data_IF_068506252056
#
_entry.id   IF_068506252056
#
_cell.length_a   1.000
_cell.length_b   1.000
_cell.length_c   1.000
_cell.angle_alpha   90.00
_cell.angle_beta   90.00
_cell.angle_gamma   90.00
#
_symmetry.space_group_name_H-M   'P 1'
#
loop_
_entity.id
_entity.type
_entity.pdbx_description
1 polymer ?
#
# COMPACT_ATOMS: atom_id res chain seq x y z
N UNK A 1 16.08 40.15 5.81
CA UNK A 1 16.61 39.47 4.36
C UNK A 1 16.19 37.78 4.61
N UNK A 2 17.04 37.01 5.55
CA UNK A 2 16.99 35.96 6.12
C UNK A 2 15.36 35.51 6.30
N UNK A 3 15.18 36.60 7.57
CA UNK A 3 13.73 36.32 8.43
C UNK A 3 12.41 36.29 6.93
N UNK A 4 12.96 37.24 6.17
CA UNK A 4 11.65 37.16 4.95
C UNK A 4 12.05 35.88 4.43
N UNK A 5 12.25 34.76 4.27
CA UNK A 5 12.62 33.61 3.52
C UNK A 5 12.46 32.41 4.53
N UNK A 6 12.55 32.74 5.73
CA UNK A 6 11.97 31.79 6.79
C UNK A 6 10.50 31.36 6.60
N UNK A 7 10.26 29.99 6.55
CA UNK A 7 8.71 29.01 6.61
C UNK A 7 8.70 27.94 7.14
N UNK A 8 7.70 27.55 8.04
CA UNK A 8 7.32 26.93 8.90
C UNK A 8 6.21 26.67 8.81
N UNK A 9 5.70 25.27 8.81
CA UNK A 9 3.82 24.49 8.59
C UNK A 9 3.51 23.48 9.75
N UNK A 10 2.58 24.09 10.48
CA UNK A 10 2.29 22.76 10.93
C UNK A 10 0.96 22.29 10.70
N UNK A 11 0.00 22.61 10.99
CA UNK A 11 -1.41 22.52 9.79
C UNK A 11 -1.63 23.63 9.25
N UNK A 12 -2.46 23.75 7.81
CA UNK A 12 -2.66 24.96 7.03
C UNK A 12 -3.96 24.22 6.06
N UNK A 13 -3.83 24.99 5.19
CA UNK A 13 -5.17 24.82 3.93
C UNK A 13 -4.69 24.10 2.83
N UNK A 14 -5.56 23.68 2.74
CA UNK A 14 -5.04 21.92 2.31
C UNK A 14 -6.06 22.34 0.51
N UNK A 15 -5.28 21.82 -0.61
CA UNK A 15 -5.85 22.13 -2.34
C UNK A 15 -6.73 20.85 -1.74
N UNK A 16 -8.55 21.39 -2.48
CA UNK A 16 -9.35 20.91 -2.77
C UNK A 16 -9.73 19.73 -3.49
N UNK A 17 -8.91 19.08 -4.42
CA UNK A 17 -9.05 18.33 -5.46
C UNK A 17 -8.20 17.01 -4.64
N UNK A 18 -7.08 17.17 -4.50
CA UNK A 18 -5.86 16.02 -3.96
C UNK A 18 -5.72 16.18 -2.40
N UNK A 19 -6.54 16.87 -1.94
CA UNK A 19 -5.94 17.25 -0.37
C UNK A 19 -5.11 17.33 -0.02
N UNK A 20 -3.64 17.25 -0.76
CA UNK A 20 -2.33 17.92 -0.16
C UNK A 20 -2.20 19.23 0.28
N UNK A 21 -1.27 19.15 1.34
CA UNK A 21 -0.72 20.71 1.73
C UNK A 21 -0.82 21.50 0.51
N UNK A 22 -1.78 23.12 0.58
CA UNK A 22 -1.19 23.80 -0.34
C UNK A 22 0.34 24.20 -0.44
N UNK A 23 0.31 24.52 -2.12
CA UNK A 23 1.98 25.42 -2.27
C UNK A 23 2.26 26.68 -2.03
N UNK A 24 3.00 26.83 -1.75
CA UNK A 24 3.61 28.53 -1.68
C UNK A 24 3.90 28.75 -0.18
N UNK A 25 4.94 29.73 0.31
CA UNK A 25 4.78 30.09 1.39
C UNK A 25 3.60 31.96 2.14
N UNK A 26 3.52 32.35 0.72
CA UNK A 26 2.67 33.08 1.05
C UNK A 26 1.08 32.54 1.35
N UNK A 27 0.70 31.42 1.10
CA UNK A 27 -1.15 30.81 0.92
C UNK A 27 -0.53 29.25 2.83
N UNK A 28 0.47 30.12 3.60
CA UNK A 28 1.13 29.25 4.39
C UNK A 28 1.40 27.27 4.26
N UNK A 29 1.77 26.79 2.98
CA UNK A 29 1.88 25.44 2.29
C UNK A 29 2.61 25.17 2.84
N UNK A 30 3.36 23.89 2.84
CA UNK A 30 3.98 22.76 2.71
C UNK A 30 4.76 22.98 1.41
N UNK A 31 6.13 21.98 2.43
CA UNK A 31 6.84 21.83 1.42
C UNK A 31 6.94 20.99 0.64
N UNK A 32 7.32 21.39 -0.88
CA UNK A 32 7.10 19.91 -1.56
C UNK A 32 8.54 18.50 -1.32
N UNK A 33 8.24 17.42 -1.22
CA UNK A 33 9.22 16.07 -1.65
C UNK A 33 9.25 16.14 -2.92
N UNK A 34 10.03 16.51 -3.90
CA UNK A 34 9.78 16.04 -4.92
C UNK A 34 10.61 14.32 -5.43
N UNK A 35 10.91 13.54 -6.85
CA UNK A 35 10.47 11.99 -6.72
C UNK A 35 12.38 11.80 -6.59
N UNK A 36 13.09 13.03 -6.43
CA UNK A 36 14.37 13.06 -6.44
C UNK A 36 14.67 12.95 -4.66
N UNK A 37 14.01 13.88 -3.92
CA UNK A 37 14.05 13.37 -2.79
C UNK A 37 13.14 12.17 -2.25
N UNK A 38 12.21 11.48 -2.85
CA UNK A 38 11.92 10.25 -2.79
C UNK A 38 13.15 9.29 -2.38
N UNK A 39 13.57 9.37 -4.21
CA UNK A 39 14.39 8.12 -4.45
C UNK A 39 15.54 8.25 -3.27
N UNK A 40 16.32 9.64 -3.28
CA UNK A 40 17.31 9.43 -2.03
C UNK A 40 16.69 8.78 -0.31
N UNK A 41 15.55 9.15 -0.14
CA UNK A 41 14.72 8.38 1.31
C UNK A 41 14.78 7.05 1.13
N UNK A 42 14.69 6.56 -0.10
CA UNK A 42 14.61 4.96 -0.15
C UNK A 42 15.94 4.48 -0.48
N UNK A 43 16.50 4.94 -0.65
CA UNK A 43 17.87 4.67 -1.23
C UNK A 43 18.79 4.72 0.45
N UNK A 44 18.35 5.32 1.40
CA UNK A 44 18.98 5.27 2.78
C UNK A 44 17.94 4.21 3.43
N UNK A 45 16.66 3.80 2.91
CA UNK A 45 16.11 2.95 3.43
C UNK A 45 15.04 3.45 4.80
N UNK A 46 14.87 4.19 4.88
CA UNK A 46 13.76 5.38 6.00
C UNK A 46 12.44 5.21 5.49
N UNK A 47 12.20 3.96 5.77
CA UNK A 47 11.10 3.17 5.43
C UNK A 47 9.72 4.42 6.37
N UNK A 48 10.39 4.55 7.72
CA UNK A 48 9.14 4.89 8.68
C UNK A 48 8.74 6.57 8.28
N UNK A 49 9.98 7.38 7.79
CA UNK A 49 9.88 8.92 7.37
C UNK A 49 9.09 8.76 5.86
N UNK A 50 9.44 7.99 5.10
CA UNK A 50 8.33 7.95 4.12
C UNK A 50 7.08 7.75 3.84
N UNK A 51 6.82 6.75 5.00
CA UNK A 51 5.37 6.30 5.36
C UNK A 51 4.90 7.74 5.87
N UNK A 52 5.43 8.53 7.29
CA UNK A 52 5.24 9.23 7.72
C UNK A 52 4.72 10.94 6.61
N UNK A 53 6.24 10.77 5.93
CA UNK A 53 5.75 12.10 4.74
C UNK A 53 4.75 12.09 3.96
N UNK A 54 4.23 10.61 3.30
CA UNK A 54 3.05 10.57 2.35
C UNK A 54 1.44 10.18 3.39
N UNK A 55 1.79 10.20 4.20
CA UNK A 55 0.57 10.00 4.61
C UNK A 55 0.21 11.03 5.96
N UNK A 56 0.83 10.74 6.97
CA UNK A 56 0.58 11.83 8.51
C UNK A 56 0.41 13.41 7.99
N UNK A 57 1.65 13.68 7.01
CA UNK A 57 1.91 15.06 6.70
C UNK A 57 1.15 15.51 5.48
N UNK A 58 0.62 14.57 4.47
CA UNK A 58 0.13 14.67 3.12
C UNK A 58 -1.83 14.57 3.61
N UNK A 59 -1.91 13.41 2.60
CA UNK A 59 -3.28 13.53 2.55
C UNK A 59 -3.48 11.91 2.90
N UNK A 60 -3.63 11.65 4.09
CA UNK A 60 -4.13 10.02 4.49
C UNK A 60 -5.34 10.21 4.47
N UNK A 61 -6.00 9.64 4.33
CA UNK A 61 -7.80 9.09 3.98
C UNK A 61 -7.47 8.01 4.77
N UNK A 62 -9.09 7.35 5.26
CA UNK A 62 -9.47 6.09 5.51
C UNK A 62 -10.20 6.08 4.54
N UNK A 63 -10.43 4.69 3.57
CA UNK A 63 -11.06 4.36 3.17
C UNK A 63 -11.73 2.76 3.22
N UNK A 64 -12.85 2.26 2.83
CA UNK A 64 -13.41 1.16 3.18
C UNK A 64 -13.13 0.16 1.55
N UNK A 65 -12.57 -0.77 2.01
CA UNK A 65 -12.04 -1.98 1.07
C UNK A 65 -12.91 -3.06 1.33
N UNK A 66 -13.43 -4.18 0.10
CA UNK A 66 -14.03 -5.19 0.16
C UNK A 66 -12.80 -6.21 -0.35
N UNK A 67 -12.67 -6.94 1.14
CA UNK A 67 -11.40 -8.06 0.77
C UNK A 67 -11.61 -9.14 -0.28
N UNK A 68 -12.82 -8.96 -0.99
CA UNK A 68 -13.29 -10.14 -1.70
C UNK A 68 -13.20 -9.87 -3.22
N UNK A 69 -13.46 -8.16 -3.45
CA UNK A 69 -13.09 -7.90 -4.87
C UNK A 69 -12.45 -7.02 -4.96
N UNK A 70 -11.84 -6.69 -3.78
CA UNK A 70 -10.55 -5.52 -3.78
C UNK A 70 -10.65 -4.03 -4.35
N UNK A 71 -12.19 -3.83 -4.36
CA UNK A 71 -13.05 -2.52 -4.44
C UNK A 71 -12.99 -1.49 -3.48
N UNK A 72 -12.66 -0.05 -3.98
CA UNK A 72 -13.34 0.68 -2.69
C UNK A 72 -14.53 0.58 -2.96
N UNK A 73 -15.46 0.23 -1.86
CA UNK A 73 -16.67 0.39 -1.53
C UNK A 73 -16.90 0.66 -0.88
N UNK A 74 -18.31 2.00 -0.51
CA UNK A 74 -18.96 2.81 0.52
C UNK A 74 -20.34 1.97 0.99
N UNK A 75 -20.86 0.91 0.78
CA UNK A 75 -22.20 0.31 0.72
C UNK A 75 -22.26 -0.43 2.08
N UNK A 76 -23.07 0.06 3.18
CA UNK A 76 -22.70 -0.31 4.02
C UNK A 76 -22.96 -1.71 4.46
N UNK A 77 -23.60 -2.80 3.32
CA UNK A 77 -24.72 -4.14 3.67
C UNK A 77 -23.83 -5.80 3.62
N UNK A 78 -22.07 -4.77 3.29
CA UNK A 78 -21.47 -6.08 3.52
C UNK A 78 -20.47 -6.33 4.75
N UNK A 79 -20.17 -7.24 4.93
CA UNK A 79 -19.13 -7.86 6.18
C UNK A 79 -18.18 -8.40 5.58
N UNK A 80 -17.33 -7.69 4.77
CA UNK A 80 -16.21 -8.32 4.42
C UNK A 80 -15.61 -7.34 4.30
N UNK A 81 -15.99 -6.29 4.85
CA UNK A 81 -15.06 -4.30 4.86
C UNK A 81 -13.99 -4.51 5.95
N UNK A 82 -13.14 -3.77 5.17
CA UNK A 82 -12.05 -3.75 6.49
C UNK A 82 -11.65 -2.59 5.98
N UNK A 83 -11.89 -0.96 6.80
CA UNK A 83 -10.68 -0.04 7.25
C UNK A 83 -9.41 0.29 6.80
N UNK A 84 -9.14 0.85 5.60
CA UNK A 84 -7.73 0.57 5.10
C UNK A 84 -7.17 2.35 5.14
N UNK A 85 -6.14 2.80 5.26
CA UNK A 85 -5.42 3.83 5.68
C UNK A 85 -4.86 3.81 4.21
N UNK A 86 -4.84 5.11 3.60
CA UNK A 86 -4.65 5.22 1.68
C UNK A 86 -4.47 6.64 1.71
N UNK A 87 -2.98 7.39 1.12
CA UNK A 87 -3.40 8.80 0.40
C UNK A 87 -4.61 9.24 -0.52
N UNK A 88 -5.56 10.01 -0.06
CA UNK A 88 -6.41 10.39 -0.91
C UNK A 88 -5.95 10.09 -2.58
N UNK A 89 -4.85 10.99 -2.79
CA UNK A 89 -4.45 11.25 -4.21
C UNK A 89 -4.79 9.59 -4.85
N UNK A 90 -4.44 8.59 -3.94
CA UNK A 90 -4.33 7.40 -4.65
C UNK A 90 -5.62 6.85 -4.34
N UNK A 91 -5.91 6.90 -4.00
CA UNK A 91 -7.76 6.78 -3.76
C UNK A 91 -8.34 7.48 -4.98
N UNK A 92 -8.38 8.55 -5.55
CA UNK A 92 -9.11 9.45 -6.06
C UNK A 92 -8.24 8.71 -8.08
N UNK A 93 -6.96 8.50 -8.02
CA UNK A 93 -6.64 7.98 -9.28
C UNK A 93 -7.31 6.52 -9.37
N UNK A 94 -7.79 5.59 -8.31
CA UNK A 94 -8.39 4.35 -8.53
C UNK A 94 -9.27 4.60 -9.15
N UNK A 95 -10.39 5.95 -8.49
CA UNK A 95 -11.91 5.79 -9.25
C UNK A 95 -11.68 6.65 -10.67
N UNK A 96 -10.94 7.61 -10.69
CA UNK A 96 -10.91 8.25 -12.15
C UNK A 96 -10.32 6.91 -13.56
N UNK A 97 -9.61 6.15 -12.96
CA UNK A 97 -9.21 5.38 -14.04
C UNK A 97 -10.92 4.10 -13.77
N UNK A 98 -11.23 3.84 -12.97
CA UNK A 98 -12.59 2.90 -13.34
C UNK A 98 -13.57 3.55 -13.87
N UNK A 99 -13.83 4.95 -13.70
CA UNK A 99 -14.58 6.03 -15.17
C UNK A 99 -13.64 5.91 -15.78
N UNK A 100 -12.71 5.78 -16.07
CA UNK A 100 -11.98 5.03 -17.74
C UNK A 100 -12.24 3.95 -18.10
N UNK A 101 -13.03 2.84 -17.49
CA UNK A 101 -13.07 1.75 -17.79
C UNK A 101 -12.00 0.74 -17.38
N UNK A 102 -10.88 1.26 -16.17
CA UNK A 102 -10.00 0.25 -16.19
C UNK A 102 -10.33 -0.07 -14.66
N UNK A 103 -10.32 -0.58 -14.41
CA UNK A 103 -10.67 -1.89 -13.69
C UNK A 103 -9.14 -1.86 -12.70
N UNK A 104 -8.95 -1.23 -11.18
CA UNK A 104 -8.06 -1.12 -10.07
C UNK A 104 -8.67 -2.11 -9.26
N UNK A 105 -7.72 -2.87 -8.70
CA UNK A 105 -8.16 -4.03 -7.68
C UNK A 105 -7.43 -3.78 -6.70
N UNK A 106 -7.32 -3.53 -5.36
CA UNK A 106 -6.53 -4.01 -4.06
C UNK A 106 -6.11 -5.41 -3.77
N UNK A 107 -5.07 -5.82 -3.30
CA UNK A 107 -4.66 -7.25 -3.26
C UNK A 107 -5.06 -7.29 -1.94
N UNK A 108 -5.75 -8.59 -1.54
CA UNK A 108 -5.91 -8.76 -0.21
C UNK A 108 -5.78 -10.35 -0.04
N UNK A 109 -5.52 -10.85 1.05
CA UNK A 109 -5.16 -12.03 1.38
C UNK A 109 -6.64 -13.28 0.85
N UNK A 110 -7.58 -12.21 1.04
CA UNK A 110 -8.95 -13.44 0.45
C UNK A 110 -9.16 -12.96 -1.15
N UNK A 111 -8.74 -12.45 -1.85
CA UNK A 111 -8.75 -12.27 -3.35
C UNK A 111 -7.34 -12.61 -4.14
N UNK A 112 -6.08 -13.01 -3.64
CA UNK A 112 -4.89 -13.08 -4.02
C UNK A 112 -4.95 -13.99 -4.67
N UNK A 113 -5.96 -15.48 -4.21
CA UNK A 113 -5.93 -17.01 -4.93
C UNK A 113 -7.03 -16.74 -6.61
N UNK A 114 -7.59 -15.60 -6.56
CA UNK A 114 -8.12 -15.34 -7.70
C UNK A 114 -7.59 -14.91 -8.83
N UNK A 115 -6.25 -14.10 -8.94
CA UNK A 115 -5.80 -13.45 -9.29
C UNK A 115 -4.54 -14.77 -10.02
N UNK A 116 -4.39 -15.12 -11.74
CA UNK A 116 -3.97 -16.53 -12.11
C UNK A 116 -2.65 -16.07 -12.04
N UNK A 117 -2.09 -15.53 -11.73
CA UNK A 117 -0.48 -15.56 -11.45
C UNK A 117 -0.04 -16.12 -10.28
N UNK A 118 -0.40 -15.63 -9.21
CA UNK A 118 -0.36 -16.03 -7.89
C UNK A 118 -1.07 -17.18 -7.53
N UNK A 119 -2.05 -17.76 -8.23
CA UNK A 119 -2.75 -19.14 -8.04
C UNK A 119 -1.54 -20.29 -8.87
N UNK A 120 -1.09 -19.87 -9.57
CA UNK A 120 0.14 -20.77 -10.41
C UNK A 120 1.63 -20.81 -9.60
N UNK A 121 1.53 -19.93 -8.54
CA UNK A 121 2.51 -19.93 -8.21
C UNK A 121 2.54 -20.83 -7.11
N UNK A 122 1.34 -20.39 -6.10
CA UNK A 122 0.38 -21.29 -5.57
C UNK A 122 0.72 -22.92 -5.12
N UNK A 123 0.21 -23.07 -6.25
CA UNK A 123 0.17 -24.34 -7.12
C UNK A 123 1.41 -25.12 -7.25
N UNK A 124 2.41 -24.19 -7.75
CA UNK A 124 3.82 -24.67 -7.58
C UNK A 124 4.38 -24.95 -6.07
N UNK A 125 4.52 -23.81 -4.99
CA UNK A 125 4.55 -24.56 -4.02
C UNK A 125 3.93 -25.27 -2.96
N UNK A 126 3.01 -25.50 -3.34
CA UNK A 126 2.11 -26.80 -3.00
C UNK A 126 3.01 -28.48 -3.37
N UNK A 127 3.57 -28.47 -4.65
CA UNK A 127 4.22 -29.28 -4.94
C UNK A 127 5.71 -29.38 -4.76
N UNK A 128 6.36 -28.17 -4.47
CA UNK A 128 7.46 -28.30 -3.54
C UNK A 128 7.32 -28.95 -2.19
N UNK A 129 6.22 -28.31 -1.07
CA UNK A 129 6.27 -28.94 -0.38
C UNK A 129 5.96 -30.34 0.04
N UNK A 130 5.41 -30.96 -0.99
CA UNK A 130 4.81 -32.32 -0.90
C UNK A 130 6.16 -32.77 -1.32
N UNK A 131 7.05 -32.73 -2.43
CA UNK A 131 8.41 -33.15 -2.64
C UNK A 131 9.22 -33.58 -1.15
N UNK A 132 9.31 -32.42 -0.44
CA UNK A 132 9.56 -32.11 0.37
C UNK A 132 10.10 -32.78 1.92
N UNK A 133 8.24 -33.32 1.88
CA UNK A 133 8.04 -34.06 3.16
C UNK A 133 8.16 -35.61 2.41
N UNK A 134 8.04 -35.96 1.81
CA UNK A 134 8.44 -37.40 1.04
C UNK A 134 9.98 -37.59 0.75
N UNK A 135 10.96 -37.03 0.86
CA UNK A 135 12.22 -37.19 0.97
C UNK A 135 12.17 -37.10 2.58
N UNK A 136 11.78 -36.53 3.64
CA UNK A 136 12.06 -37.00 5.05
C UNK A 136 11.74 -38.39 5.75
N UNK A 137 10.33 -38.86 5.01
CA UNK A 137 10.42 -40.61 5.13
C UNK A 137 10.75 -41.67 4.61
N UNK A 138 12.16 -41.50 3.63
CA UNK A 138 12.88 -42.50 3.51
C UNK A 138 13.96 -42.42 3.85
N UNK A 139 14.84 -41.88 5.21
CA UNK A 139 16.07 -41.71 5.60
C UNK A 139 16.03 -42.33 7.07
N UNK A 140 15.58 -43.76 7.22
CA UNK A 140 15.95 -43.75 8.75
C UNK A 140 16.39 -45.47 8.42
N UNK A 141 17.18 -45.97 8.21
CA UNK A 141 17.57 -47.55 8.52
C UNK A 141 17.61 -48.38 9.72
N UNK A 142 16.58 -48.78 10.21
CA UNK A 142 16.52 -49.61 11.39
C UNK A 142 18.54 -49.96 11.33
N UNK A 143 18.88 -49.95 12.73
CA UNK A 143 20.54 -50.54 12.79
C UNK A 143 19.57 -51.79 13.84
N UNK A 144 19.59 -52.72 13.42
CA UNK A 144 19.39 -53.85 14.06
C UNK A 144 20.48 -54.54 15.11
N UNK A 145 20.67 -54.34 16.23
CA UNK A 145 21.39 -54.89 17.13
C UNK A 145 20.79 -56.15 17.11
N UNK A 146 22.32 -56.84 17.49
CA UNK A 146 22.58 -58.17 17.29
C UNK A 146 23.70 -58.32 18.83
#
# INVERSE_FOLDING_TARGET
MVADKMHSRGTGPSQHLVRQPASGRANNGGLRIGEMERDSIISHGISEFLNESVMERSDKFKVQIDTTSGMINYDDKKETKVNVEIPYCMKLLIQELETMGIASRLVTDNNISNIPVFRHLQNNMAKYSIDHDLSDEEGDPQESDE
#
